data_IF_976955301504
#
_entry.id   IF_976955301504
#
_cell.length_a   1.000
_cell.length_b   1.000
_cell.length_c   1.000
_cell.angle_alpha   90.00
_cell.angle_beta   90.00
_cell.angle_gamma   90.00
#
_symmetry.space_group_name_H-M   'P 1'
#
loop_
_entity.id
_entity.type
_entity.pdbx_description
1 polymer ?
#
# COMPACT_ATOMS: atom_id res chain seq x y z
N UNK A 1 -16.32 -44.84 8.31
CA UNK A 1 -16.95 -43.22 8.15
C UNK A 1 -15.79 -42.66 7.13
N UNK A 2 -16.36 -42.25 5.90
CA UNK A 2 -15.80 -41.66 4.56
C UNK A 2 -15.77 -40.12 5.58
N UNK A 3 -14.11 -40.10 5.09
CA UNK A 3 -13.86 -38.44 5.19
C UNK A 3 -14.16 -37.97 4.23
N UNK A 4 -14.90 -36.46 4.32
CA UNK A 4 -15.36 -35.65 3.76
C UNK A 4 -14.35 -34.60 2.61
N UNK A 5 -14.18 -35.65 1.21
CA UNK A 5 -12.95 -34.46 0.46
C UNK A 5 -13.69 -33.25 0.90
N UNK A 6 -12.96 -32.09 1.16
CA UNK A 6 -12.88 -30.82 1.45
C UNK A 6 -13.28 -30.29 -0.38
N UNK A 7 -14.47 -29.67 -0.30
CA UNK A 7 -14.34 -29.13 -2.15
C UNK A 7 -13.06 -28.42 -2.30
N UNK A 8 -12.44 -28.83 -2.91
CA UNK A 8 -11.22 -28.10 -3.57
C UNK A 8 -11.88 -26.57 -3.99
N UNK A 9 -11.98 -25.39 -3.17
CA UNK A 9 -12.32 -24.35 -4.42
C UNK A 9 -11.68 -24.57 -5.33
N UNK A 10 -11.88 -24.64 -6.45
CA UNK A 10 -11.37 -24.58 -7.50
C UNK A 10 -10.79 -22.99 -7.63
N UNK A 11 -9.56 -22.58 -7.42
CA UNK A 11 -8.71 -21.26 -7.39
C UNK A 11 -8.97 -20.66 -9.09
N UNK A 12 -10.05 -20.06 -8.67
CA UNK A 12 -9.75 -18.81 -10.17
C UNK A 12 -8.23 -18.56 -10.16
N UNK A 13 -7.78 -19.04 -11.45
CA UNK A 13 -6.67 -18.56 -11.63
C UNK A 13 -6.75 -16.84 -11.47
N UNK A 14 -6.13 -16.52 -10.73
CA UNK A 14 -5.93 -14.74 -10.28
C UNK A 14 -5.05 -13.92 -12.16
N UNK A 15 -5.42 -14.59 -13.22
CA UNK A 15 -4.75 -13.57 -14.30
C UNK A 15 -4.23 -12.46 -14.05
N UNK A 16 -3.59 -12.56 -13.26
CA UNK A 16 -2.64 -11.05 -12.64
C UNK A 16 -1.96 -11.36 -13.81
N UNK A 17 -2.31 -10.10 -14.61
CA UNK A 17 -1.90 -9.60 -15.83
C UNK A 17 -0.41 -8.45 -15.01
N UNK A 18 0.90 -8.51 -16.27
CA UNK A 18 1.82 -7.45 -15.52
C UNK A 18 1.31 -6.02 -16.10
N UNK A 19 0.52 -5.53 -17.15
CA UNK A 19 -0.32 -4.29 -16.78
C UNK A 19 -1.35 -4.42 -15.84
N UNK A 20 -1.74 -5.31 -15.33
CA UNK A 20 -2.82 -5.44 -14.88
C UNK A 20 -2.26 -4.30 -12.92
N UNK A 21 -1.20 -5.33 -12.82
CA UNK A 21 -0.76 -5.42 -11.48
C UNK A 21 -0.07 -3.82 -11.13
N UNK A 22 0.78 -3.54 -12.74
CA UNK A 22 1.31 -2.06 -12.43
C UNK A 22 0.02 -0.98 -12.77
N UNK A 23 -1.02 -0.94 -13.33
CA UNK A 23 -1.95 -0.40 -13.01
C UNK A 23 -2.44 -0.13 -11.59
N UNK A 24 -2.73 -1.20 -11.26
CA UNK A 24 -3.42 -1.47 -9.54
C UNK A 24 -2.28 -0.94 -8.82
N UNK A 25 -0.93 -0.70 -9.13
CA UNK A 25 0.05 -0.30 -7.66
C UNK A 25 0.03 1.05 -8.27
N UNK A 26 0.28 1.58 -9.04
CA UNK A 26 -0.04 2.83 -9.57
C UNK A 26 -1.18 3.82 -9.25
N UNK A 27 -2.44 2.97 -8.96
CA UNK A 27 -3.87 3.63 -8.83
C UNK A 27 -3.82 3.89 -7.01
N UNK A 28 -2.88 2.57 -6.19
CA UNK A 28 -2.68 3.10 -4.76
C UNK A 28 -1.88 3.80 -4.29
N UNK A 29 -1.02 4.01 -5.31
CA UNK A 29 -0.27 4.61 -4.93
C UNK A 29 -0.78 6.58 -5.04
N UNK A 30 -1.55 6.77 -6.22
CA UNK A 30 -2.22 7.85 -6.62
C UNK A 30 -2.79 8.15 -5.33
N UNK A 31 -4.13 6.80 -4.63
CA UNK A 31 -4.98 7.47 -4.37
C UNK A 31 -4.31 7.84 -2.36
N UNK A 32 -3.08 6.98 -2.36
CA UNK A 32 -2.14 7.20 -1.50
C UNK A 32 -1.92 8.98 -0.85
N UNK A 33 -1.28 9.06 -2.17
CA UNK A 33 -0.81 10.48 -2.51
C UNK A 33 -1.97 11.34 -2.11
N UNK A 34 -3.25 11.20 -2.80
CA UNK A 34 -4.44 12.23 -2.63
C UNK A 34 -4.91 12.11 -1.06
N UNK A 35 -4.35 11.47 -0.09
CA UNK A 35 -5.10 11.10 1.37
C UNK A 35 -6.59 10.53 0.81
N UNK A 36 -7.09 9.60 0.08
CA UNK A 36 -8.10 9.05 -0.12
C UNK A 36 -7.86 7.95 -0.02
N UNK A 37 -6.67 7.33 0.70
CA UNK A 37 -6.07 5.86 1.02
C UNK A 37 -5.27 6.19 1.92
N UNK A 38 -5.83 5.32 3.21
CA UNK A 38 -5.47 5.34 4.53
C UNK A 38 -3.93 4.98 4.04
N UNK A 39 -2.63 5.38 4.62
CA UNK A 39 -1.03 4.81 3.99
C UNK A 39 -1.08 3.84 5.17
N UNK A 40 -1.33 3.07 5.96
CA UNK A 40 -1.16 2.27 6.65
C UNK A 40 -1.83 0.54 5.70
N UNK A 41 -2.99 1.08 5.44
CA UNK A 41 -3.56 0.21 4.40
C UNK A 41 -2.97 -0.10 3.14
N UNK A 42 -2.60 0.94 2.54
CA UNK A 42 -2.08 1.08 1.29
C UNK A 42 -0.62 0.52 1.81
N UNK A 43 0.19 0.33 2.70
CA UNK A 43 1.24 -0.31 2.87
C UNK A 43 1.06 -2.08 3.24
N UNK A 44 -0.01 -1.87 3.68
CA UNK A 44 -0.38 -3.76 3.77
C UNK A 44 -0.57 -4.21 2.60
N UNK A 45 -0.82 -3.36 1.38
CA UNK A 45 -1.66 -4.07 0.46
C UNK A 45 -0.25 -3.74 -0.63
N UNK A 46 0.53 -3.09 -0.50
CA UNK A 46 1.43 -2.76 -1.60
C UNK A 46 2.69 -4.16 -0.65
N UNK A 47 2.52 -3.96 0.35
CA UNK A 47 3.18 -5.80 0.65
C UNK A 47 2.38 -6.76 0.41
N UNK A 48 1.43 -7.24 -0.06
CA UNK A 48 0.90 -8.24 -0.89
C UNK A 48 1.04 -8.39 -1.92
N UNK A 49 1.06 -7.68 -2.43
CA UNK A 49 1.49 -7.20 -4.23
C UNK A 49 2.71 -7.35 -4.66
N UNK A 50 3.61 -6.99 -3.52
CA UNK A 50 5.20 -7.39 -3.58
C UNK A 50 5.59 -9.10 -3.64
N UNK A 51 5.04 -9.74 -2.21
CA UNK A 51 4.73 -10.92 -2.89
C UNK A 51 4.42 -11.59 -3.64
N UNK A 52 3.16 -11.17 -4.44
CA UNK A 52 2.81 -11.53 -5.88
C UNK A 52 4.03 -11.41 -7.07
N UNK A 53 4.12 -9.92 -7.02
CA UNK A 53 5.38 -9.91 -7.91
C UNK A 53 6.34 -10.48 -8.39
N UNK A 54 7.04 -10.83 -6.43
CA UNK A 54 7.97 -11.61 -6.62
C UNK A 54 7.61 -13.09 -6.92
N UNK A 55 6.64 -13.98 -6.72
CA UNK A 55 6.62 -15.01 -6.94
C UNK A 55 6.23 -14.97 -8.85
N UNK A 56 5.79 -14.25 -9.31
CA UNK A 56 5.25 -14.52 -10.77
C UNK A 56 6.85 -13.97 -11.64
N UNK A 57 7.31 -13.06 -11.12
CA UNK A 57 8.81 -12.94 -11.86
C UNK A 57 10.04 -14.09 -11.50
N UNK A 58 10.03 -14.93 -10.45
CA UNK A 58 10.64 -16.22 -9.91
C UNK A 58 10.04 -16.90 -11.21
N UNK A 59 8.49 -17.06 -11.68
CA UNK A 59 7.91 -18.12 -12.33
C UNK A 59 8.40 -17.58 -13.88
N UNK A 60 9.14 -16.58 -14.13
CA UNK A 60 9.37 -16.24 -14.87
C UNK A 60 7.62 -15.96 -16.29
N UNK A 61 6.92 -15.48 -15.48
CA UNK A 61 5.75 -15.50 -16.26
C UNK A 61 5.58 -14.34 -16.69
N UNK A 62 6.37 -13.24 -16.02
CA UNK A 62 6.34 -11.90 -16.94
C UNK A 62 8.06 -11.84 -17.57
N UNK A 63 7.94 -10.21 -18.21
CA UNK A 63 9.24 -10.32 -18.98
C UNK A 63 10.31 -9.89 -18.00
N UNK A 64 11.78 -9.92 -18.59
CA UNK A 64 12.27 -8.43 -17.39
C UNK A 64 11.73 -7.21 -17.42
N UNK A 65 11.35 -6.78 -18.70
CA UNK A 65 10.68 -5.34 -18.79
C UNK A 65 9.61 -4.87 -17.42
N UNK A 66 8.91 -6.31 -18.25
CA UNK A 66 7.46 -5.86 -16.98
C UNK A 66 7.94 -6.11 -15.61
N UNK A 67 8.75 -7.09 -15.05
CA UNK A 67 9.63 -7.20 -13.82
C UNK A 67 10.27 -5.76 -13.02
N UNK A 68 10.70 -4.82 -14.16
CA UNK A 68 11.70 -3.67 -13.82
C UNK A 68 10.65 -2.57 -13.81
N UNK A 69 9.36 -2.69 -14.68
CA UNK A 69 8.12 -1.92 -14.69
C UNK A 69 7.83 -2.15 -12.86
N UNK A 70 7.07 -2.96 -12.37
CA UNK A 70 6.14 -3.74 -11.44
C UNK A 70 7.55 -3.13 -10.50
N UNK A 71 8.18 -3.37 -10.16
CA UNK A 71 9.64 -2.67 -9.06
C UNK A 71 9.62 -1.18 -8.92
N UNK A 72 9.79 -0.65 -10.24
CA UNK A 72 9.43 1.04 -10.25
C UNK A 72 7.76 0.80 -9.84
N UNK A 73 7.08 0.96 -10.12
CA UNK A 73 5.24 0.66 -9.53
C UNK A 73 5.44 0.31 -7.79
N UNK A 74 6.00 -0.57 -7.30
CA UNK A 74 5.76 -0.91 -5.90
C UNK A 74 6.96 0.67 -5.26
N UNK A 75 7.90 0.85 -5.77
CA UNK A 75 8.76 1.55 -5.44
C UNK A 75 8.03 3.26 -5.11
N UNK A 76 7.11 3.45 -6.27
CA UNK A 76 6.33 4.67 -6.24
C UNK A 76 5.41 4.67 -4.66
N UNK A 77 4.61 2.95 -4.88
CA UNK A 77 3.78 3.55 -3.59
C UNK A 77 4.35 3.21 -2.36
N UNK A 78 5.67 2.73 -2.20
CA UNK A 78 6.41 3.03 -0.56
C UNK A 78 6.44 4.36 -0.41
N UNK A 79 7.22 5.35 -1.72
CA UNK A 79 7.29 6.41 -1.33
C UNK A 79 5.96 7.48 -1.06
N UNK A 80 5.00 7.13 -1.47
CA UNK A 80 3.65 7.79 -1.39
C UNK A 80 2.89 7.64 -0.05
N UNK A 81 3.10 6.48 0.44
CA UNK A 81 2.87 5.67 1.68
C UNK A 81 3.78 6.70 2.63
N UNK A 82 4.83 6.83 2.61
CA UNK A 82 5.72 7.30 3.61
C UNK A 82 5.91 8.94 3.39
N UNK A 83 5.50 9.88 2.47
CA UNK A 83 5.21 10.73 2.27
C UNK A 83 3.93 11.40 2.60
N UNK A 84 2.78 10.21 2.83
CA UNK A 84 1.63 10.32 3.33
C UNK A 84 1.59 9.89 5.22
N UNK A 85 2.24 9.42 5.73
CA UNK A 85 2.76 9.24 7.10
C UNK A 85 3.40 10.29 7.26
N UNK A 86 4.35 10.90 6.67
CA UNK A 86 5.34 11.96 7.17
C UNK A 86 4.60 13.03 7.63
N UNK A 87 2.93 13.66 6.45
CA UNK A 87 2.21 14.79 6.33
C UNK A 87 1.66 14.56 7.32
N UNK A 88 0.93 13.15 7.80
CA UNK A 88 0.24 12.66 9.21
C UNK A 88 0.95 13.58 10.48
N UNK A 89 2.47 13.54 10.23
CA UNK A 89 2.92 13.77 11.65
C UNK A 89 3.49 14.54 11.47
N UNK A 90 3.26 15.77 10.52
CA UNK A 90 3.98 16.94 10.59
C UNK A 90 2.39 17.73 10.83
N UNK A 91 1.00 17.40 10.25
CA UNK A 91 -0.10 17.84 11.22
C UNK A 91 -0.14 17.38 12.64
N UNK A 92 0.00 16.37 12.94
CA UNK A 92 -0.02 16.29 14.05
C UNK A 92 0.58 17.40 15.11
N UNK A 93 1.95 17.08 15.05
CA UNK A 93 3.14 17.84 15.60
C UNK A 93 2.36 19.15 15.68
N UNK A 94 2.32 19.93 14.62
CA UNK A 94 1.71 21.17 14.71
C UNK A 94 0.30 21.88 15.51
N UNK A 95 -0.42 20.37 15.73
CA UNK A 95 -1.91 20.83 16.48
C UNK A 95 -1.22 20.72 18.25
N UNK A 96 -0.21 19.87 18.29
CA UNK A 96 0.13 19.72 19.46
C UNK A 96 0.90 21.13 20.04
N UNK A 97 1.64 22.00 18.94
CA UNK A 97 1.95 22.98 19.20
C UNK A 97 0.91 24.18 19.88
N UNK A 98 -0.08 23.87 18.58
CA UNK A 98 -0.96 24.45 19.08
C UNK A 98 -2.17 24.76 19.80
N UNK A 99 -1.44 23.38 20.64
CA UNK A 99 -2.51 23.58 21.88
C UNK A 99 -2.27 24.08 23.03
N UNK A 100 -0.34 23.65 22.69
CA UNK A 100 0.49 23.96 24.04
C UNK A 100 0.08 25.56 24.23
N UNK A 101 -0.15 26.36 23.23
CA UNK A 101 0.23 27.76 22.89
C UNK A 101 -1.55 28.41 23.56
N UNK A 102 -2.43 27.42 23.59
CA UNK A 102 -3.72 27.98 23.57
C UNK A 102 -3.49 27.83 25.32
N UNK A 103 -3.20 26.62 25.98
CA UNK A 103 -2.83 26.75 27.13
C UNK A 103 -2.04 27.44 27.83
N UNK A 104 -0.99 27.70 27.34
CA UNK A 104 0.00 28.75 27.66
C UNK A 104 -0.89 30.11 28.02
N UNK A 105 -2.10 30.50 27.14
CA UNK A 105 -2.62 31.99 27.05
C UNK A 105 -4.00 32.16 27.69
N UNK A 106 -4.48 30.51 28.18
CA UNK A 106 -5.19 30.08 29.47
C UNK A 106 -4.81 31.23 30.89
N UNK A 107 -5.66 32.14 30.91
CA UNK A 107 -5.55 32.73 32.45
C UNK A 107 -5.69 31.37 33.82
N UNK A 108 -4.92 31.59 34.61
CA UNK A 108 -5.03 30.55 35.73
C UNK A 108 -6.37 31.33 36.55
N UNK A 109 -7.55 30.30 36.61
CA UNK A 109 -8.20 30.83 36.98
C UNK A 109 -7.76 31.04 39.13
#
# INVERSE_FOLDING_TARGET
MPKKLRKTEEAVPATTTAPGLIALLDHIANATAQGQLDPEFARKLGKRARKEADALIEDQAFSAAHGAQIKAALATLEAAVSDSEGGLLGKAVKRLRDADKRAAEAPAK
#
